data_IF_656618377580
#
_entry.id   IF_656618377580
#
_cell.length_a   1.000
_cell.length_b   1.000
_cell.length_c   1.000
_cell.angle_alpha   90.00
_cell.angle_beta   90.00
_cell.angle_gamma   90.00
#
_symmetry.space_group_name_H-M   'P 1'
#
loop_
_entity.id
_entity.type
_entity.pdbx_description
1 polymer ?
#
# COMPACT_ATOMS: atom_id res chain seq x y z
N UNK A 1 4.02 -14.95 34.02
CA UNK A 1 5.02 -15.08 32.85
C UNK A 1 6.12 -13.92 31.97
N UNK A 2 6.99 -14.55 31.67
CA UNK A 2 7.47 -13.43 30.89
C UNK A 2 6.86 -12.87 29.11
N UNK A 3 6.59 -11.60 29.25
CA UNK A 3 5.65 -10.96 28.00
C UNK A 3 6.68 -11.09 26.97
N UNK A 4 6.00 -11.32 25.98
CA UNK A 4 6.17 -11.37 24.54
C UNK A 4 6.90 -10.28 23.90
N UNK A 5 8.23 -9.96 23.41
CA UNK A 5 9.01 -8.84 22.88
C UNK A 5 8.47 -8.21 21.64
N UNK A 6 8.12 -7.20 21.33
CA UNK A 6 7.70 -6.23 19.71
C UNK A 6 8.31 -5.20 19.97
N UNK A 7 8.95 -5.63 18.89
CA UNK A 7 9.15 -4.23 17.93
C UNK A 7 8.74 -3.97 16.64
N UNK A 8 8.98 -2.73 16.54
CA UNK A 8 8.13 -1.79 15.51
C UNK A 8 9.21 -1.04 14.88
N UNK A 9 9.63 -1.23 13.71
CA UNK A 9 10.49 -0.51 12.39
C UNK A 9 10.22 0.02 11.65
N UNK A 10 10.52 1.23 11.53
CA UNK A 10 10.22 2.50 10.71
C UNK A 10 10.85 2.19 9.04
N UNK A 11 10.81 2.56 7.70
CA UNK A 11 11.54 2.84 6.60
C UNK A 11 10.92 3.51 6.71
N UNK A 12 10.80 3.66 4.97
CA UNK A 12 9.91 5.25 4.77
C UNK A 12 8.83 5.57 4.26
N UNK A 13 8.01 6.00 5.61
CA UNK A 13 6.72 5.76 5.87
C UNK A 13 6.81 7.78 6.16
N UNK A 14 5.05 7.67 5.74
CA UNK A 14 4.18 9.27 6.09
C UNK A 14 4.44 9.12 7.62
N UNK A 15 4.32 8.41 8.30
CA UNK A 15 3.81 8.23 10.32
C UNK A 15 2.39 7.56 10.06
N UNK A 16 1.82 7.94 9.00
CA UNK A 16 0.16 7.51 9.01
C UNK A 16 0.14 5.46 9.53
N UNK A 17 0.45 5.32 9.20
CA UNK A 17 0.48 3.98 9.54
C UNK A 17 0.79 3.52 11.37
N UNK A 18 1.90 5.05 11.57
CA UNK A 18 1.81 4.42 13.19
C UNK A 18 1.02 5.37 13.85
N UNK A 19 0.39 6.27 13.57
CA UNK A 19 -0.61 7.41 13.76
C UNK A 19 -2.02 6.00 13.90
N UNK A 20 -2.20 5.20 12.90
CA UNK A 20 -3.74 4.44 12.94
C UNK A 20 -3.25 3.23 13.74
N UNK A 21 -2.11 2.70 13.77
CA UNK A 21 -1.78 1.94 15.07
C UNK A 21 -2.33 2.61 16.49
N UNK A 22 -1.80 3.54 16.62
CA UNK A 22 -1.78 4.91 17.92
C UNK A 22 -3.63 4.70 17.92
N UNK A 23 -4.39 5.22 16.97
CA UNK A 23 -5.73 5.24 16.90
C UNK A 23 -7.08 4.35 17.41
N UNK A 24 -5.65 3.17 17.79
CA UNK A 24 -6.76 2.10 18.63
C UNK A 24 -7.29 2.64 19.68
N UNK A 25 -6.84 3.58 20.13
CA UNK A 25 -7.24 4.50 21.79
C UNK A 25 -6.99 3.70 22.58
N UNK A 26 -8.19 3.46 23.46
CA UNK A 26 -8.05 2.29 24.50
C UNK A 26 -7.41 0.78 24.28
N UNK A 27 -7.64 0.53 23.39
CA UNK A 27 -7.40 -1.18 22.84
C UNK A 27 -6.08 -1.20 22.43
N UNK A 28 -5.50 0.00 22.27
CA UNK A 28 -3.67 -0.21 23.03
C UNK A 28 -2.93 -0.52 23.72
N UNK A 29 -3.89 -0.11 24.83
CA UNK A 29 -3.67 -0.43 26.00
C UNK A 29 -3.74 -2.46 26.28
N UNK A 30 -3.84 -2.91 25.52
CA UNK A 30 -3.77 -4.67 25.25
C UNK A 30 -2.70 -4.82 25.10
N UNK A 31 -2.32 -3.90 23.78
CA UNK A 31 -0.50 -4.45 23.64
C UNK A 31 0.53 -3.96 24.63
N UNK A 32 0.01 -2.68 25.21
CA UNK A 32 1.31 -2.18 26.05
C UNK A 32 1.55 -2.97 27.60
N UNK A 33 -0.17 -3.64 27.54
CA UNK A 33 0.22 -4.82 28.83
C UNK A 33 0.56 -6.07 28.25
N UNK A 34 0.38 -6.14 27.25
CA UNK A 34 0.73 -7.67 27.04
C UNK A 34 2.05 -8.10 26.42
N UNK A 35 2.34 -6.96 26.33
CA UNK A 35 4.10 -7.10 25.42
C UNK A 35 5.29 -6.26 25.82
N UNK A 36 6.15 -6.44 25.88
CA UNK A 36 7.89 -5.79 25.95
C UNK A 36 8.18 -5.07 25.00
N UNK A 37 7.97 -3.63 24.81
CA UNK A 37 8.15 -3.16 23.71
C UNK A 37 9.77 -2.91 23.96
N UNK A 38 10.51 -3.87 22.55
CA UNK A 38 11.96 -3.80 23.06
C UNK A 38 12.58 -2.60 21.75
N UNK A 39 11.62 -2.38 21.03
CA UNK A 39 11.82 -1.26 19.61
C UNK A 39 10.96 -0.46 18.87
N UNK A 40 10.47 0.74 19.31
CA UNK A 40 9.03 1.51 18.62
C UNK A 40 9.70 2.51 18.51
N UNK A 41 10.54 3.57 17.43
CA UNK A 41 11.07 5.04 17.43
C UNK A 41 9.87 5.99 18.36
N UNK A 42 8.26 5.78 17.80
CA UNK A 42 7.58 6.81 18.63
C UNK A 42 7.87 6.78 20.06
N UNK A 43 7.56 5.19 20.95
CA UNK A 43 7.30 5.61 22.36
C UNK A 43 8.55 5.02 23.15
N UNK A 44 9.07 4.47 22.76
CA UNK A 44 10.58 4.39 23.40
C UNK A 44 11.83 5.23 22.74
N UNK A 45 12.72 5.55 23.81
CA UNK A 45 14.39 6.20 23.52
C UNK A 45 15.13 5.55 23.63
N UNK A 46 14.52 4.17 22.04
CA UNK A 46 15.95 3.01 21.02
C UNK A 46 16.75 3.70 20.21
N UNK A 47 17.99 3.67 20.32
CA UNK A 47 18.70 3.88 18.92
C UNK A 47 19.04 2.74 17.78
N UNK A 48 18.97 2.79 16.89
CA UNK A 48 18.85 1.57 16.00
C UNK A 48 19.87 1.05 15.99
N UNK A 49 21.29 1.35 16.48
CA UNK A 49 22.60 0.27 16.87
C UNK A 49 21.88 -1.02 18.08
N UNK A 50 20.93 -0.62 19.07
CA UNK A 50 20.21 -1.18 20.37
C UNK A 50 19.32 -2.42 19.37
N UNK A 51 18.80 -2.51 18.42
CA UNK A 51 17.93 -3.50 17.24
C UNK A 51 19.26 -4.47 17.22
N UNK A 52 20.59 -4.16 16.62
CA UNK A 52 21.20 -4.94 16.65
C UNK A 52 21.81 -5.98 18.19
N UNK A 53 21.42 -4.90 19.32
CA UNK A 53 22.17 -5.80 20.14
C UNK A 53 20.83 -6.96 20.86
N UNK A 54 19.62 -6.65 20.02
CA UNK A 54 18.09 -7.41 20.66
C UNK A 54 18.78 -9.21 20.02
N UNK A 55 18.89 -10.13 20.60
CA UNK A 55 18.96 -11.26 20.17
C UNK A 55 18.17 -11.92 19.45
N UNK A 56 16.92 -11.61 19.84
CA UNK A 56 15.39 -12.52 19.38
C UNK A 56 14.27 -10.81 19.83
N UNK A 57 13.07 -11.24 18.70
CA UNK A 57 12.36 -10.31 18.90
C UNK A 57 10.95 -11.52 18.40
N UNK A 58 9.56 -11.79 19.14
CA UNK A 58 8.52 -11.95 18.99
C UNK A 58 7.45 -12.21 17.94
N UNK A 59 7.13 -10.90 17.78
CA UNK A 59 7.02 -9.80 16.62
C UNK A 59 7.49 -9.15 15.85
N UNK A 60 7.93 -8.77 14.49
CA UNK A 60 8.44 -7.80 14.58
C UNK A 60 7.88 -6.71 13.16
N UNK A 61 7.04 -5.83 13.77
CA UNK A 61 6.31 -5.12 12.34
C UNK A 61 7.13 -3.77 11.76
N UNK A 62 7.33 -4.04 10.35
CA UNK A 62 7.60 -2.96 9.65
C UNK A 62 7.06 -2.46 9.08
N UNK A 63 6.83 -1.01 8.85
CA UNK A 63 6.41 0.48 8.56
C UNK A 63 6.72 1.27 7.54
N UNK A 64 6.49 1.28 6.36
CA UNK A 64 7.11 2.35 5.39
C UNK A 64 7.59 1.48 3.80
N UNK A 65 8.10 1.94 3.04
CA UNK A 65 8.48 1.61 1.97
C UNK A 65 9.98 1.25 1.93
N UNK A 66 10.62 0.35 1.27
CA UNK A 66 12.07 0.52 1.32
C UNK A 66 12.48 1.88 0.12
N UNK A 67 13.33 2.74 0.24
CA UNK A 67 13.99 3.35 -0.98
C UNK A 67 15.13 3.94 -0.19
N UNK A 68 16.27 3.03 0.65
CA UNK A 68 17.40 3.59 1.00
C UNK A 68 18.34 1.60 1.05
N UNK A 69 19.32 1.63 1.27
CA UNK A 69 20.07 0.50 1.87
C UNK A 69 19.88 0.38 3.16
N UNK A 70 19.98 1.70 3.92
CA UNK A 70 19.14 1.57 5.12
C UNK A 70 18.44 0.49 5.50
N UNK A 71 17.04 1.46 4.73
CA UNK A 71 16.07 0.44 4.92
C UNK A 71 16.21 -1.01 4.60
N UNK A 72 16.82 -1.31 3.75
CA UNK A 72 16.66 -2.91 3.19
C UNK A 72 17.63 -3.25 4.63
N UNK A 73 18.80 -2.73 5.53
CA UNK A 73 19.42 -3.13 6.34
C UNK A 73 18.72 -3.81 7.57
N UNK A 74 17.90 -2.55 7.77
CA UNK A 74 16.63 -2.63 8.74
C UNK A 74 15.31 -3.86 8.67
N UNK A 75 15.32 -4.01 7.31
CA UNK A 75 14.27 -4.97 7.03
C UNK A 75 14.74 -6.39 7.40
N UNK A 76 15.91 -6.62 6.61
CA UNK A 76 16.98 -8.05 6.69
C UNK A 76 17.15 -8.27 8.25
N UNK A 77 17.31 -6.87 9.11
CA UNK A 77 17.84 -7.52 10.17
C UNK A 77 16.45 -7.69 11.25
N UNK A 78 15.56 -7.05 10.81
CA UNK A 78 13.93 -7.37 11.90
C UNK A 78 13.31 -8.62 11.22
N UNK A 79 13.98 -9.04 9.92
CA UNK A 79 13.46 -10.27 9.97
C UNK A 79 13.95 -11.51 11.05
N UNK A 80 15.22 -11.89 10.72
CA UNK A 80 16.25 -12.21 11.46
C UNK A 80 16.50 -12.63 12.97
N UNK A 81 15.60 -11.43 13.45
CA UNK A 81 15.44 -11.18 14.85
C UNK A 81 14.47 -12.27 15.48
N UNK A 82 13.28 -11.19 14.32
CA UNK A 82 11.77 -11.75 14.44
C UNK A 82 11.23 -13.24 14.11
N UNK A 83 10.83 -13.86 15.11
CA UNK A 83 9.69 -15.18 14.83
C UNK A 83 8.58 -15.13 13.94
N UNK A 84 7.95 -14.03 14.14
CA UNK A 84 6.56 -13.48 13.59
C UNK A 84 7.12 -11.64 12.70
N UNK A 85 6.64 -12.13 11.50
CA UNK A 85 7.50 -10.56 10.76
C UNK A 85 5.74 -10.17 10.41
N UNK A 86 5.44 -9.07 10.55
CA UNK A 86 4.32 -8.48 9.84
C UNK A 86 4.88 -7.38 9.26
N UNK A 87 3.98 -7.30 7.78
CA UNK A 87 4.53 -6.30 6.89
C UNK A 87 3.19 -4.99 7.28
N UNK A 88 3.65 -4.25 7.88
CA UNK A 88 2.11 -3.27 7.66
C UNK A 88 2.28 -1.97 7.34
N UNK A 89 1.16 -2.04 6.58
CA UNK A 89 1.10 -0.69 5.40
C UNK A 89 1.07 -1.26 3.94
N UNK A 90 0.24 -0.79 2.92
CA UNK A 90 0.39 -0.35 1.64
C UNK A 90 1.98 -0.11 1.38
N UNK A 91 2.37 1.02 1.74
CA UNK A 91 4.00 1.14 1.39
C UNK A 91 4.84 -0.05 1.90
N UNK A 92 4.78 -0.89 2.53
CA UNK A 92 5.39 -2.39 3.49
C UNK A 92 4.87 -3.39 2.42
N UNK A 93 3.58 -3.50 1.91
CA UNK A 93 3.56 -4.55 1.13
C UNK A 93 3.69 -4.37 -0.72
N UNK A 94 3.35 -3.16 -0.78
CA UNK A 94 3.47 -2.77 -2.45
C UNK A 94 4.67 -1.83 -2.93
N UNK A 95 4.87 -1.34 -2.10
CA UNK A 95 5.96 0.27 -2.06
C UNK A 95 5.13 1.43 -2.01
N UNK A 96 3.34 1.67 -1.96
CA UNK A 96 2.66 2.55 -1.65
C UNK A 96 3.24 3.70 -2.66
N UNK A 97 3.22 4.83 -2.19
CA UNK A 97 2.98 6.17 -3.08
C UNK A 97 4.26 6.45 -2.83
N UNK A 98 5.53 6.27 -2.39
CA UNK A 98 7.05 6.41 -2.90
C UNK A 98 7.04 5.75 -3.99
N UNK A 99 6.27 4.38 -4.09
CA UNK A 99 6.96 4.13 -5.52
C UNK A 99 6.72 4.58 -6.42
N UNK A 100 5.85 5.47 -6.74
CA UNK A 100 5.17 6.15 -7.93
C UNK A 100 6.74 6.98 -8.58
N UNK A 101 7.78 7.24 -7.62
CA UNK A 101 9.12 7.60 -8.40
C UNK A 101 9.91 6.84 -8.76
N UNK A 102 9.71 5.49 -9.18
CA UNK A 102 9.78 3.97 -9.93
C UNK A 102 10.13 4.54 -11.43
N UNK A 103 9.58 5.10 -11.64
CA UNK A 103 9.97 5.74 -13.26
C UNK A 103 10.36 6.84 -13.31
N UNK A 104 10.81 7.94 -12.59
CA UNK A 104 11.49 8.49 -12.63
C UNK A 104 13.82 8.55 -12.29
N UNK A 105 13.74 7.45 -11.16
CA UNK A 105 14.21 7.22 -10.48
C UNK A 105 14.78 8.24 -9.29
N UNK A 106 15.70 7.51 -8.60
CA UNK A 106 16.14 7.88 -7.22
C UNK A 106 17.05 9.99 -7.84
N UNK A 107 17.89 9.64 -8.73
CA UNK A 107 18.29 10.85 -8.83
C UNK A 107 17.96 12.09 -9.67
N UNK A 108 16.98 11.59 -10.47
CA UNK A 108 16.03 12.72 -10.89
C UNK A 108 15.16 13.22 -10.21
N UNK A 109 14.28 12.05 -9.24
CA UNK A 109 13.54 13.06 -7.93
C UNK A 109 14.82 14.04 -6.73
N UNK A 110 15.69 13.56 -6.80
CA UNK A 110 16.53 14.71 -5.53
C UNK A 110 16.76 15.67 -6.67
N UNK A 111 17.07 15.79 -7.94
CA UNK A 111 17.42 16.61 -8.72
C UNK A 111 16.40 17.93 -8.64
N UNK A 112 14.86 17.25 -8.98
CA UNK A 112 13.91 18.20 -8.60
C UNK A 112 13.06 18.71 -7.34
N UNK A 113 13.66 17.93 -6.52
CA UNK A 113 12.99 18.72 -4.85
C UNK A 113 14.04 19.69 -4.35
N UNK A 114 15.31 19.84 -5.29
CA UNK A 114 16.67 19.83 -4.34
C UNK A 114 16.46 21.94 -4.65
N UNK A 115 15.50 22.13 -5.76
CA UNK A 115 15.22 23.57 -6.24
C UNK A 115 13.94 23.35 -7.54
N UNK A 116 13.38 24.74 -6.90
CA UNK A 116 11.75 25.19 -8.29
C UNK A 116 12.54 25.99 -8.75
N UNK A 117 11.18 26.21 -9.99
CA UNK A 117 11.92 27.61 -10.71
C UNK A 117 11.81 29.07 -9.48
N UNK A 118 10.56 28.70 -8.36
CA UNK A 118 10.54 29.76 -7.39
C UNK A 118 11.33 29.77 -6.21
N UNK A 119 12.70 29.17 -6.27
CA UNK A 119 13.52 28.65 -5.32
C UNK A 119 15.19 28.71 -5.82
N UNK A 120 15.84 29.74 -5.36
CA UNK A 120 17.22 29.33 -5.43
C UNK A 120 17.94 28.69 -5.32
N UNK A 121 19.30 27.92 -5.44
CA UNK A 121 20.18 27.00 -5.09
C UNK A 121 20.98 27.77 -3.91
N UNK A 122 20.77 27.41 -2.48
CA UNK A 122 21.69 28.09 -1.96
C UNK A 122 22.87 26.53 -1.75
N UNK A 123 23.95 26.72 -2.38
CA UNK A 123 25.21 26.17 -2.00
C UNK A 123 24.96 25.81 -0.18
N UNK A 124 24.36 24.79 -0.19
CA UNK A 124 24.87 24.35 1.23
C UNK A 124 25.71 23.19 1.73
N UNK A 125 26.40 23.43 2.14
CA UNK A 125 27.60 22.42 2.63
C UNK A 125 26.90 21.55 3.69
N UNK A 126 26.68 20.45 3.58
CA UNK A 126 26.34 19.55 4.19
C UNK A 126 26.98 19.06 5.15
N UNK A 127 27.08 18.84 6.74
CA UNK A 127 28.42 18.80 7.71
C UNK A 127 28.74 17.57 7.52
N UNK A 128 30.34 17.39 7.21
CA UNK A 128 30.86 16.36 7.20
C UNK A 128 30.58 15.12 7.96
N UNK A 129 30.04 15.33 9.09
CA UNK A 129 29.66 13.77 9.78
C UNK A 129 28.56 13.51 9.50
N UNK A 130 27.15 14.12 8.33
CA UNK A 130 25.96 13.64 8.09
C UNK A 130 26.55 12.72 6.86
N UNK A 131 26.51 11.08 7.31
CA UNK A 131 26.33 10.22 6.38
C UNK A 131 24.91 9.28 6.12
N UNK A 132 24.73 10.07 4.59
CA UNK A 132 23.38 9.43 4.25
C UNK A 132 23.47 8.30 3.90
N UNK A 133 22.48 7.65 3.90
CA UNK A 133 22.07 6.09 3.08
C UNK A 133 22.20 6.22 1.67
N UNK A 134 22.87 5.32 0.92
CA UNK A 134 22.44 5.28 -0.16
C UNK A 134 21.42 5.03 -0.85
N UNK A 135 20.79 5.72 -1.54
CA UNK A 135 19.20 5.44 -2.00
C UNK A 135 19.03 4.30 -3.38
N UNK A 136 18.11 3.75 -3.35
CA UNK A 136 18.07 2.70 -4.32
C UNK A 136 17.56 3.43 -5.24
N UNK A 137 17.90 3.05 -6.63
CA UNK A 137 17.31 3.27 -7.88
C UNK A 137 15.78 3.59 -8.23
N UNK A 138 14.89 2.55 -7.39
CA UNK A 138 13.60 3.24 -7.22
C UNK A 138 13.30 2.34 -5.59
N UNK A 139 11.68 2.98 -5.07
CA UNK A 139 11.10 2.69 -3.94
C UNK A 139 10.80 1.08 -4.28
N UNK A 140 10.67 0.70 -2.93
CA UNK A 140 10.15 -0.80 -3.54
C UNK A 140 9.65 -1.37 -2.06
N UNK A 141 8.72 -2.13 -2.23
CA UNK A 141 8.03 -3.10 -1.25
C UNK A 141 9.03 -4.20 -0.42
N UNK A 142 9.01 -4.72 1.18
CA UNK A 142 10.08 -5.42 1.32
C UNK A 142 9.67 -6.88 1.07
N UNK A 143 8.64 -7.12 0.06
CA UNK A 143 8.59 -8.42 -0.42
C UNK A 143 9.34 -9.17 -0.85
N UNK A 144 10.11 -7.70 -1.39
CA UNK A 144 11.60 -8.11 -2.50
C UNK A 144 12.69 -8.52 -1.96
N UNK A 145 13.10 -8.73 -0.56
CA UNK A 145 13.72 -8.50 0.15
C UNK A 145 14.04 -9.65 1.45
N UNK A 146 12.27 -10.04 2.29
CA UNK A 146 12.46 -10.90 2.79
C UNK A 146 10.98 -11.13 2.91
N UNK A 147 10.50 -12.04 3.45
CA UNK A 147 8.96 -13.09 3.74
C UNK A 147 8.34 -12.45 4.99
N UNK A 148 7.62 -11.93 4.70
CA UNK A 148 6.44 -11.54 5.79
C UNK A 148 5.54 -12.63 6.43
N UNK A 149 5.27 -12.91 7.50
CA UNK A 149 4.24 -13.96 8.03
C UNK A 149 3.15 -13.39 7.79
N UNK A 150 2.96 -12.07 8.15
CA UNK A 150 1.40 -11.61 8.40
C UNK A 150 1.39 -10.16 7.12
N UNK A 151 0.40 -9.84 6.58
CA UNK A 151 0.21 -8.83 5.79
C UNK A 151 -1.04 -7.74 6.38
N UNK A 152 -0.82 -7.08 6.83
CA UNK A 152 -1.62 -5.89 7.60
C UNK A 152 -2.28 -4.28 6.13
N UNK A 153 -2.69 -4.83 5.15
CA UNK A 153 -2.70 -3.84 4.15
C UNK A 153 -3.94 -2.50 4.58
N UNK A 154 -3.45 -1.64 3.55
CA UNK A 154 -4.09 -0.37 3.82
C UNK A 154 -2.90 0.98 3.79
N UNK A 155 -3.88 2.24 3.55
CA UNK A 155 -2.90 3.42 3.79
C UNK A 155 -3.62 4.42 4.19
N UNK A 156 -3.85 4.32 5.33
CA UNK A 156 -2.84 3.06 6.27
C UNK A 156 -3.62 2.14 6.50
N UNK A 157 -3.78 1.02 7.33
CA UNK A 157 -4.56 0.18 7.82
C UNK A 157 -5.48 0.74 7.87
N UNK A 158 -6.74 0.01 7.92
CA UNK A 158 -8.22 0.29 8.82
C UNK A 158 -8.47 -0.40 9.56
N UNK A 159 -9.39 0.60 10.69
CA UNK A 159 -10.06 -0.13 11.86
C UNK A 159 -10.18 -1.49 12.12
N UNK A 160 -11.05 -2.86 10.89
CA UNK A 160 -11.16 -3.52 10.93
C UNK A 160 -9.89 -4.57 10.65
N UNK A 161 -8.93 -3.81 9.81
CA UNK A 161 -7.41 -4.71 9.74
C UNK A 161 -6.90 -4.37 11.55
N UNK A 162 -6.99 -3.39 11.80
CA UNK A 162 -6.19 -3.09 13.10
C UNK A 162 -6.88 -4.24 14.39
N UNK A 163 -7.92 -4.42 14.32
CA UNK A 163 -8.72 -4.98 15.35
C UNK A 163 -8.14 -6.59 14.77
N UNK A 164 -8.18 -6.94 13.36
CA UNK A 164 -8.11 -8.16 13.04
C UNK A 164 -6.11 -8.90 13.56
N UNK A 165 -5.30 -7.59 13.20
CA UNK A 165 -3.81 -7.39 13.83
C UNK A 165 -4.03 -7.53 15.38
N UNK A 166 -4.93 -6.81 16.52
CA UNK A 166 -5.12 -7.11 17.51
C UNK A 166 -5.42 -8.69 18.13
N UNK A 167 -6.32 -8.44 17.28
CA UNK A 167 -6.83 -10.05 17.80
C UNK A 167 -5.76 -11.71 17.54
N UNK A 168 -4.89 -11.26 16.14
CA UNK A 168 -3.51 -12.15 16.21
C UNK A 168 -2.23 -11.68 17.42
N UNK A 169 -2.37 -10.27 17.45
CA UNK A 169 -1.26 -10.04 18.73
C UNK A 169 -1.55 -10.64 20.40
N UNK A 170 -2.61 -10.31 20.42
CA UNK A 170 -3.45 -11.03 21.32
C UNK A 170 -3.41 -12.61 21.59
N UNK A 171 -3.90 -13.32 20.49
CA UNK A 171 -3.69 -14.85 20.28
C UNK A 171 -2.30 -15.45 20.95
N UNK A 172 -1.15 -14.33 19.96
CA UNK A 172 0.68 -14.85 20.32
C UNK A 172 0.57 -14.91 21.54
N UNK A 173 0.24 -14.06 22.38
CA UNK A 173 0.39 -13.51 23.48
C UNK A 173 0.00 -14.72 24.80
N UNK A 174 -1.19 -15.18 24.49
CA UNK A 174 -1.53 -16.51 25.18
C UNK A 174 -1.00 -18.19 25.05
N UNK A 175 0.16 -17.24 23.48
CA UNK A 175 0.85 -18.67 23.08
C UNK A 175 0.39 -19.68 21.96
N UNK A 176 -0.79 -18.66 21.23
CA UNK A 176 -1.52 -19.47 20.18
C UNK A 176 -0.63 -18.73 18.88
N UNK A 177 0.11 -19.66 18.40
CA UNK A 177 1.14 -19.80 17.27
C UNK A 177 0.23 -19.16 15.81
N UNK A 178 0.42 -18.09 14.91
CA UNK A 178 0.06 -18.20 13.62
C UNK A 178 0.32 -19.29 12.85
N UNK A 179 -0.48 -19.78 12.16
CA UNK A 179 -0.13 -21.14 11.21
C UNK A 179 -0.06 -20.58 9.69
N UNK A 180 0.81 -20.51 9.21
CA UNK A 180 0.82 -20.33 7.23
C UNK A 180 1.39 -18.59 7.52
N UNK A 181 0.70 -17.92 6.31
CA UNK A 181 0.87 -16.66 5.52
C UNK A 181 -0.46 -16.02 5.96
N UNK A 182 -0.42 -14.74 6.69
CA UNK A 182 -1.98 -14.58 6.91
C UNK A 182 -2.04 -12.98 5.88
N UNK A 183 -3.42 -13.11 5.11
CA UNK A 183 -3.32 -11.75 5.14
C UNK A 183 -4.55 -11.02 5.71
N UNK A 184 -4.74 -10.22 5.79
CA UNK A 184 -5.32 -9.33 6.98
C UNK A 184 -6.59 -8.84 5.95
N UNK A 185 -8.23 -8.62 6.18
CA UNK A 185 -8.85 -8.37 5.30
C UNK A 185 -9.32 -9.57 4.44
N UNK A 186 -10.67 -9.28 3.76
CA UNK A 186 -11.27 -10.28 2.46
C UNK A 186 -10.29 -10.73 1.39
N UNK A 187 -10.57 -11.63 1.04
CA UNK A 187 -9.68 -11.72 -0.29
C UNK A 187 -10.72 -11.55 -1.11
N UNK A 188 -11.64 -11.28 -1.05
CA UNK A 188 -12.42 -10.71 -2.72
C UNK A 188 -12.16 -8.86 -2.76
N UNK A 189 -12.46 -9.17 -4.21
CA UNK A 189 -12.80 -7.33 -4.58
C UNK A 189 -13.61 -6.76 -3.35
N UNK A 190 -13.53 -5.46 -3.76
CA UNK A 190 -14.50 -4.63 -2.64
C UNK A 190 -15.62 -4.60 -2.71
N UNK A 191 -16.38 -4.57 -3.83
CA UNK A 191 -17.43 -4.48 -4.14
C UNK A 191 -18.06 -5.64 -3.74
N UNK A 192 -17.78 -6.92 -3.17
CA UNK A 192 -18.42 -7.59 -2.66
C UNK A 192 -18.97 -7.38 -1.53
N UNK A 193 -18.63 -5.86 -0.24
CA UNK A 193 -18.91 -5.49 0.15
C UNK A 193 -19.77 -3.89 0.33
N UNK A 194 -19.79 -3.61 -0.96
CA UNK A 194 -20.12 -2.53 -1.48
C UNK A 194 -21.65 -2.46 -1.99
N UNK A 195 -22.20 -1.74 -1.31
CA UNK A 195 -23.50 -1.01 -1.09
C UNK A 195 -24.49 -0.70 -2.61
N UNK A 196 -23.62 0.10 -3.40
CA UNK A 196 -23.86 0.65 -4.43
C UNK A 196 -23.50 -0.22 -5.68
N UNK A 197 -23.11 -1.49 -5.74
CA UNK A 197 -23.20 -2.15 -6.61
C UNK A 197 -24.43 -2.56 -7.13
N UNK A 198 -24.35 -3.00 -8.48
CA UNK A 198 -25.97 -3.65 -9.05
C UNK A 198 -25.85 -5.08 -8.37
N UNK A 199 -26.92 -5.86 -8.49
CA UNK A 199 -27.69 -6.91 -8.01
C UNK A 199 -26.62 -7.76 -8.61
N UNK A 200 -26.15 -7.76 -10.33
CA UNK A 200 -25.70 -8.08 -11.13
C UNK A 200 -24.47 -7.46 -11.57
N UNK A 201 -23.32 -7.62 -11.08
CA UNK A 201 -21.90 -7.04 -11.48
C UNK A 201 -21.82 -7.68 -12.40
N UNK A 202 -21.95 -8.18 -13.50
CA UNK A 202 -21.45 -8.70 -14.73
C UNK A 202 -22.48 -7.02 -15.94
N UNK A 203 -22.91 -7.01 -15.02
CA UNK A 203 -24.15 -5.85 -15.94
C UNK A 203 -23.54 -4.47 -15.78
N UNK A 204 -22.50 -4.02 -15.06
CA UNK A 204 -21.92 -2.74 -14.72
C UNK A 204 -21.42 -2.60 -16.50
N UNK A 205 -22.55 -1.17 -17.05
CA UNK A 205 -21.74 -0.80 -18.26
C UNK A 205 -21.50 0.74 -17.97
N UNK A 206 -20.61 1.33 -18.74
CA UNK A 206 -19.56 2.43 -18.59
C UNK A 206 -19.88 3.58 -19.76
N UNK A 207 -20.89 4.41 -20.28
CA UNK A 207 -20.90 5.00 -21.22
C UNK A 207 -19.95 5.68 -21.66
N UNK A 208 -19.22 6.24 -20.67
CA UNK A 208 -18.46 7.61 -20.89
C UNK A 208 -17.66 7.57 -19.69
N UNK A 209 -15.86 7.81 -19.91
CA UNK A 209 -15.27 8.37 -18.95
C UNK A 209 -15.54 9.84 -18.42
N UNK A 210 -15.54 10.02 -16.88
CA UNK A 210 -16.32 11.34 -16.59
C UNK A 210 -14.81 11.89 -14.97
N UNK A 211 -14.59 12.55 -15.21
CA UNK A 211 -13.30 13.21 -13.75
C UNK A 211 -14.22 13.54 -12.66
N UNK A 212 -14.14 13.57 -11.58
CA UNK A 212 -15.17 13.85 -10.63
C UNK A 212 -15.82 15.07 -10.36
N UNK A 213 -14.91 15.93 -11.25
CA UNK A 213 -15.49 17.59 -11.04
C UNK A 213 -16.49 18.10 -12.41
N UNK A 214 -16.46 16.92 -13.22
CA UNK A 214 -17.72 16.63 -14.35
C UNK A 214 -19.03 16.74 -14.47
N UNK A 215 -19.04 16.23 -13.07
CA UNK A 215 -20.94 15.75 -12.97
C UNK A 215 -20.94 15.96 -11.25
N UNK A 216 -22.35 15.92 -11.06
CA UNK A 216 -22.74 15.24 -9.66
C UNK A 216 -23.00 13.71 -9.12
N UNK A 217 -22.19 13.34 -8.25
CA UNK A 217 -22.58 11.94 -8.15
C UNK A 217 -23.76 11.75 -7.75
N UNK A 218 -24.47 10.49 -7.99
CA UNK A 218 -25.54 10.33 -7.65
C UNK A 218 -25.31 8.71 -6.44
N UNK A 219 -25.34 8.78 -5.16
CA UNK A 219 -25.45 8.44 -4.08
C UNK A 219 -25.39 6.99 -3.67
N UNK A 220 -26.19 6.68 -4.34
CA UNK A 220 -27.26 4.83 -4.48
C UNK A 220 -26.58 4.37 -5.71
N UNK A 221 -26.41 4.90 -6.81
CA UNK A 221 -25.60 4.65 -8.24
C UNK A 221 -24.13 4.23 -7.87
N UNK A 222 -23.68 3.20 -8.25
CA UNK A 222 -21.84 2.80 -8.84
C UNK A 222 -21.52 3.33 -9.37
N UNK A 223 -19.81 3.75 -8.79
CA UNK A 223 -19.35 4.64 -10.02
C UNK A 223 -19.17 4.39 -11.10
N UNK A 224 -19.01 3.47 -11.29
CA UNK A 224 -18.61 2.82 -12.49
C UNK A 224 -19.44 3.08 -13.99
N UNK A 225 -20.96 2.32 -13.49
CA UNK A 225 -22.17 2.93 -14.47
C UNK A 225 -22.21 4.47 -14.30
N UNK A 226 -21.62 5.63 -13.36
CA UNK A 226 -21.58 6.92 -13.67
C UNK A 226 -20.44 7.61 -14.63
N UNK A 227 -19.81 6.94 -15.05
CA UNK A 227 -18.38 7.37 -15.80
C UNK A 227 -17.57 7.61 -14.72
N UNK A 228 -17.36 7.15 -13.44
CA UNK A 228 -16.67 7.67 -12.71
C UNK A 228 -15.40 6.30 -12.49
N UNK A 229 -14.33 6.19 -12.18
CA UNK A 229 -13.39 5.32 -12.06
C UNK A 229 -13.31 4.54 -10.64
N UNK A 230 -13.51 3.78 -10.59
CA UNK A 230 -13.35 3.10 -9.45
C UNK A 230 -12.52 1.87 -9.17
N UNK A 231 -11.01 1.48 -8.33
CA UNK A 231 -10.85 0.77 -8.33
C UNK A 231 -11.38 -0.56 -7.78
N UNK A 232 -12.45 -0.43 -7.11
CA UNK A 232 -13.20 -1.28 -6.03
C UNK A 232 -13.48 -2.88 -6.76
N UNK A 233 -13.49 -3.26 -8.06
CA UNK A 233 -13.42 -4.39 -8.49
C UNK A 233 -11.69 -5.07 -8.50
N UNK A 234 -10.66 -4.16 -8.21
CA UNK A 234 -9.54 -5.22 -7.93
C UNK A 234 -8.58 -4.79 -6.75
N UNK A 235 -9.50 -4.27 -5.54
CA UNK A 235 -9.05 -4.15 -4.51
C UNK A 235 -9.51 -4.78 -3.56
N UNK A 236 -8.63 -5.45 -2.84
CA UNK A 236 -9.20 -6.35 -1.72
C UNK A 236 -10.12 -5.82 -0.73
N UNK A 237 -11.20 -6.62 0.29
CA UNK A 237 -12.21 -6.05 0.97
C UNK A 237 -11.60 -5.99 2.41
N UNK A 238 -10.96 -4.73 2.52
CA UNK A 238 -9.88 -4.55 3.82
C UNK A 238 -10.28 -3.43 4.47
N UNK A 239 -11.23 -2.77 4.33
CA UNK A 239 -11.70 -1.76 4.81
C UNK A 239 -13.19 -1.46 5.35
N UNK A 240 -14.06 -0.66 5.76
CA UNK A 240 -15.44 -0.61 5.85
C UNK A 240 -15.73 0.55 4.63
N UNK A 241 -15.19 0.26 3.90
CA UNK A 241 -15.48 1.51 2.91
C UNK A 241 -16.04 3.15 3.02
N UNK A 242 -14.41 3.95 3.61
CA UNK A 242 -14.62 5.30 3.82
C UNK A 242 -14.68 5.74 2.83
N UNK A 243 -14.24 5.55 1.89
CA UNK A 243 -14.23 6.37 0.37
C UNK A 243 -15.88 6.22 -0.70
N UNK A 244 -16.08 4.96 0.15
CA UNK A 244 -17.85 5.04 -0.84
C UNK A 244 -18.75 5.51 0.21
N UNK A 245 -18.46 5.48 1.95
CA UNK A 245 -19.69 6.20 2.59
C UNK A 245 -19.50 7.78 2.61
N UNK A 246 -18.10 8.34 1.89
CA UNK A 246 -18.26 9.80 1.81
C UNK A 246 -18.72 10.24 -0.05
N UNK A 247 -19.34 9.82 -0.48
CA UNK A 247 -19.50 9.46 -1.76
C UNK A 247 -18.35 9.51 -2.45
N UNK A 248 -17.10 9.30 -2.65
CA UNK A 248 -15.94 9.24 -3.37
C UNK A 248 -15.76 7.45 -3.68
N UNK A 249 -15.04 7.72 -4.97
CA UNK A 249 -14.83 6.21 -5.16
C UNK A 249 -13.82 5.58 -4.72
N UNK A 250 -13.25 4.41 -5.14
CA UNK A 250 -12.44 3.85 -4.37
C UNK A 250 -11.15 3.93 -4.67
N UNK A 251 -9.67 4.42 -4.25
CA UNK A 251 -8.85 4.71 -4.85
C UNK A 251 -7.28 3.48 -4.67
N UNK A 252 -7.90 2.02 -3.98
CA UNK A 252 -7.27 1.11 -4.76
C UNK A 252 -6.14 1.07 -3.12
N UNK A 253 -6.24 1.54 -2.17
CA UNK A 253 -5.05 1.51 -1.44
C UNK A 253 -4.70 0.54 -0.34
N UNK A 254 -5.52 -0.58 -0.31
CA UNK A 254 -5.24 -1.91 0.50
C UNK A 254 -5.06 -2.55 -0.67
N UNK A 255 -4.39 -2.47 -2.03
CA UNK A 255 -3.71 -3.49 -2.58
C UNK A 255 -4.92 -4.62 -3.82
N UNK A 256 -4.08 -5.09 -4.60
CA UNK A 256 -5.30 -6.36 -5.25
C UNK A 256 -5.99 -7.26 -4.33
N UNK A 257 -6.67 -7.80 -5.13
CA UNK A 257 -7.52 -8.53 -4.15
C UNK A 257 -6.93 -9.84 -4.90
N UNK A 258 -7.29 -11.42 -4.27
CA UNK A 258 -6.85 -12.46 -4.42
C UNK A 258 -7.01 -12.70 -5.82
N UNK A 259 -5.56 -13.53 -6.26
CA UNK A 259 -5.25 -14.01 -7.67
C UNK A 259 -4.96 -13.20 -8.81
N UNK A 260 -5.15 -11.62 -8.27
CA UNK A 260 -4.32 -10.38 -8.94
C UNK A 260 -3.55 -10.22 -8.57
N UNK A 261 -2.36 -10.43 -9.62
CA UNK A 261 -1.00 -10.19 -9.62
C UNK A 261 -0.14 -9.06 -9.92
N UNK A 262 -0.98 -7.93 -11.11
CA UNK A 262 -1.19 -6.79 -11.51
C UNK A 262 -2.15 -5.89 -11.60
N UNK A 263 -2.52 -5.01 -10.76
CA UNK A 263 -3.74 -3.79 -9.77
C UNK A 263 -4.15 -3.30 -11.25
N UNK A 264 -2.87 -2.84 -11.53
CA UNK A 264 -3.42 -1.84 -12.82
C UNK A 264 -3.88 -2.11 -14.24
N UNK A 265 -3.35 -3.53 -14.64
CA UNK A 265 -3.63 -4.03 -15.78
C UNK A 265 -4.44 -4.78 -15.82
N UNK A 266 -4.89 -5.26 -14.58
CA UNK A 266 -6.59 -5.87 -14.26
C UNK A 266 -7.51 -5.08 -14.18
N UNK A 267 -7.44 -3.69 -13.87
CA UNK A 267 -8.48 -2.79 -13.71
C UNK A 267 -8.44 -2.48 -15.17
N UNK A 268 -7.23 -2.32 -15.99
CA UNK A 268 -7.12 -1.92 -17.69
C UNK A 268 -8.59 -2.71 -18.27
N UNK A 269 -8.06 -4.30 -18.29
CA UNK A 269 -8.81 -5.20 -18.54
C UNK A 269 -10.23 -5.02 -17.96
N UNK A 270 -10.31 -4.69 -17.12
CA UNK A 270 -11.92 -4.27 -16.27
C UNK A 270 -12.78 -3.45 -17.34
N UNK A 271 -12.11 -1.85 -17.16
CA UNK A 271 -12.49 -1.27 -18.31
C UNK A 271 -12.47 -1.19 -19.64
N UNK A 272 -11.93 -1.78 -20.54
CA UNK A 272 -11.74 -2.49 -21.50
C UNK A 272 -13.21 -3.19 -22.11
N UNK A 273 -14.02 -4.17 -21.21
CA UNK A 273 -14.68 -4.88 -20.74
C UNK A 273 -16.25 -4.37 -20.52
N UNK A 274 -15.91 -2.81 -20.45
CA UNK A 274 -17.29 -2.19 -19.57
C UNK A 274 -17.32 -1.17 -20.33
N UNK A 275 -16.48 -0.61 -21.15
CA UNK A 275 -16.45 0.87 -21.27
C UNK A 275 -17.68 0.70 -22.74
N UNK A 276 -18.91 1.39 -23.01
CA UNK A 276 -19.03 1.72 -24.53
C UNK A 276 -19.37 0.16 -25.12
N UNK A 277 -19.95 -0.97 -24.03
CA UNK A 277 -20.40 -2.12 -24.36
C UNK A 277 -21.67 -2.18 -25.23
N UNK A 278 -22.39 -1.34 -25.12
CA UNK A 278 -23.95 -1.03 -26.00
C UNK A 278 -23.38 -0.61 -26.94
N UNK A 279 -22.57 0.08 -27.50
CA UNK A 279 -21.94 1.11 -28.34
C UNK A 279 -21.02 0.62 -29.45
N UNK A 280 -20.49 -0.70 -28.66
CA UNK A 280 -19.02 -1.27 -29.49
C UNK A 280 -19.12 -1.49 -31.29
N UNK A 281 -20.41 -1.96 -31.21
CA UNK A 281 -20.60 -2.14 -33.05
C UNK A 281 -20.31 -0.87 -33.45
N UNK A 282 -20.79 0.29 -32.69
CA UNK A 282 -20.58 1.39 -33.57
C UNK A 282 -19.48 2.05 -33.60
N UNK A 283 -18.71 2.22 -32.70
CA UNK A 283 -17.88 3.02 -32.02
C UNK A 283 -16.41 2.67 -32.77
N UNK A 284 -16.18 0.92 -32.87
CA UNK A 284 -15.27 0.01 -32.71
C UNK A 284 -13.63 0.65 -32.03
N UNK A 285 -12.76 0.36 -32.27
CA UNK A 285 -11.36 0.75 -31.58
C UNK A 285 -11.34 2.45 -31.38
N UNK A 286 -11.63 2.66 -32.28
CA UNK A 286 -11.43 4.16 -32.78
C UNK A 286 -11.84 5.32 -31.43
N UNK A 287 -13.20 4.88 -31.33
CA UNK A 287 -14.08 5.33 -30.27
C UNK A 287 -13.36 5.04 -28.64
N UNK A 288 -13.07 3.49 -28.34
CA UNK A 288 -12.95 3.23 -27.45
C UNK A 288 -11.29 4.39 -27.00
N UNK A 289 -10.76 4.20 -28.07
CA UNK A 289 -9.16 4.67 -27.43
C UNK A 289 -9.17 6.31 -27.23
N UNK A 290 -10.26 6.84 -28.05
CA UNK A 290 -10.65 8.68 -27.69
C UNK A 290 -11.47 8.21 -26.58
N UNK A 291 -12.47 7.49 -25.78
CA UNK A 291 -13.05 7.10 -24.48
C UNK A 291 -11.46 7.28 -23.55
N UNK A 292 -10.51 6.31 -23.65
CA UNK A 292 -9.65 6.19 -22.82
C UNK A 292 -8.47 7.52 -22.68
N UNK A 293 -8.44 8.37 -23.63
CA UNK A 293 -7.49 9.14 -23.99
C UNK A 293 -8.00 10.40 -22.91
N UNK A 294 -9.61 10.11 -22.22
CA UNK A 294 -9.74 10.59 -21.31
C UNK A 294 -9.08 10.96 -19.78
N UNK A 295 -8.71 10.03 -19.61
CA UNK A 295 -7.58 9.19 -18.37
C UNK A 295 -6.52 9.77 -18.26
N UNK A 296 -6.04 11.08 -18.23
CA UNK A 296 -4.71 11.84 -18.64
C UNK A 296 -3.38 11.29 -18.02
N UNK A 297 -3.67 10.31 -16.91
CA UNK A 297 -2.51 9.72 -15.82
C UNK A 297 -3.00 8.29 -15.38
N UNK A 298 -2.69 7.77 -16.16
CA UNK A 298 -3.14 6.06 -16.45
C UNK A 298 -2.29 5.57 -15.37
N UNK A 299 -0.82 6.16 -15.46
CA UNK A 299 -0.29 5.63 -14.15
C UNK A 299 -0.73 6.20 -12.93
N UNK A 300 -0.50 7.17 -12.49
CA UNK A 300 -1.17 7.68 -11.40
C UNK A 300 -2.26 6.82 -10.77
N UNK A 301 -3.18 6.81 -12.03
CA UNK A 301 -4.82 6.33 -11.05
C UNK A 301 -4.51 5.39 -11.18
N UNK A 302 -4.25 4.27 -11.98
CA UNK A 302 -4.12 2.43 -11.87
C UNK A 302 -3.53 2.22 -10.76
N UNK A 303 -2.01 2.83 -10.81
CA UNK A 303 -0.87 1.88 -9.95
C UNK A 303 -0.59 2.77 -8.65
N UNK A 304 -1.29 4.11 -8.43
CA UNK A 304 -1.45 4.80 -7.09
C UNK A 304 -0.26 4.50 -5.80
N UNK A 305 -0.53 3.07 -5.47
CA UNK A 305 -0.51 2.61 -4.42
C UNK A 305 0.78 1.37 -5.00
N UNK A 306 0.84 0.74 -6.17
CA UNK A 306 1.11 -0.52 -6.49
C UNK A 306 2.80 -0.55 -7.29
N UNK A 307 2.70 0.88 -8.00
CA UNK A 307 3.55 0.73 -9.22
C UNK A 307 5.09 0.11 -8.73
N UNK A 308 5.32 -0.13 -8.17
CA UNK A 308 6.94 -0.86 -7.71
C UNK A 308 6.85 -2.69 -7.78
N UNK A 309 5.42 -3.09 -7.42
CA UNK A 309 5.27 -4.42 -7.90
C UNK A 309 4.69 -4.52 -8.99
N UNK A 310 4.06 -3.90 -9.48
CA UNK A 310 3.53 -3.76 -10.82
C UNK A 310 4.66 -4.72 -12.03
N UNK A 311 4.24 -5.59 -13.00
CA UNK A 311 4.81 -6.30 -14.28
C UNK A 311 5.76 -4.44 -14.75
N UNK A 312 5.08 -3.58 -15.10
CA UNK A 312 5.76 -2.54 -15.67
C UNK A 312 6.65 -2.11 -15.22
N UNK A 313 6.77 -2.38 -14.04
CA UNK A 313 8.19 -1.91 -13.74
C UNK A 313 9.40 -3.28 -13.12
N UNK A 314 8.35 -4.20 -13.02
CA UNK A 314 9.51 -5.59 -13.64
C UNK A 314 10.49 -5.27 -15.04
N UNK A 315 9.43 -5.37 -15.83
CA UNK A 315 10.33 -5.01 -17.45
C UNK A 315 11.12 -4.13 -17.57
N UNK A 316 11.17 -2.88 -16.90
CA UNK A 316 11.51 -1.65 -16.74
C UNK A 316 13.34 -2.12 -16.26
N UNK A 317 13.04 -2.27 -14.66
CA UNK A 317 14.21 -3.07 -14.27
C UNK A 317 15.05 -4.01 -14.71
N UNK A 318 14.64 -4.68 -15.72
CA UNK A 318 15.42 -5.73 -15.96
C UNK A 318 15.32 -6.61 -15.10
N UNK A 319 14.48 -7.53 -14.65
CA UNK A 319 14.09 -8.70 -13.83
C UNK A 319 14.57 -10.15 -15.30
N UNK A 320 15.66 -10.19 -15.89
CA UNK A 320 15.95 -11.15 -16.33
C UNK A 320 16.52 -12.09 -14.94
N UNK A 321 15.19 -13.09 -15.06
CA UNK A 321 15.28 -14.24 -13.98
C UNK A 321 14.85 -14.93 -15.34
N UNK A 322 16.00 -15.41 -16.42
CA UNK A 322 16.61 -16.49 -15.58
C UNK A 322 15.63 -17.88 -15.43
N UNK A 323 15.63 -18.63 -16.69
CA UNK A 323 14.90 -19.50 -16.90
C UNK A 323 15.55 -20.58 -16.00
#
# INVERSE_FOLDING_TARGET
>A
MKRPKLAIVYGAICGGCDVALVNLGEKLTTILEKYDIVYWPAVVDFRRDELKRISEVDIGIYMGALVSSEDIELAKLLRSRSKILVAYGTCTIYGGIPGLSALLGAKRVLEEVRFTLTTSLEEVELPKLAKLPELLESATSILKVVEPNIFAPGCPPSDSVNEALLEVLSDYARGIKPKGRIFLGEPTPLCNKCTRKPTDTSKISMSKIRRLHELKLIEDKCFLEQGVLCMGPVTRAACDLPCIKNNLPCVGCNGPALDIDDMGLEMLSALSSLLLVEEERELLEEGLVKEMDRLVDLIGILYRYTLPSSLLIKLKLGDHRGE
#
